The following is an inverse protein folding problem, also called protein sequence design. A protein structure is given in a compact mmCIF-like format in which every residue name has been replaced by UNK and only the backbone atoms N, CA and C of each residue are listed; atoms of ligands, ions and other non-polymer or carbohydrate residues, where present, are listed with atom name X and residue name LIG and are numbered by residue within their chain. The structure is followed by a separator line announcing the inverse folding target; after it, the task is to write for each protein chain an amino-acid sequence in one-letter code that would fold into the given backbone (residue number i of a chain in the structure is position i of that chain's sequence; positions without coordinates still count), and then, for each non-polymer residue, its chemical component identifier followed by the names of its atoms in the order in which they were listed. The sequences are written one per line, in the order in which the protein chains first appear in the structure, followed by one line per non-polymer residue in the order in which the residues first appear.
data_IF_976084366146
#
_entry.id   IF_976084366146
#
_cell.length_a   1.000
_cell.length_b   1.000
_cell.length_c   1.000
_cell.angle_alpha   90.00
_cell.angle_beta   90.00
_cell.angle_gamma   90.00
#
_symmetry.space_group_name_H-M   'P 1'
#
loop_
_entity.id
_entity.type
_entity.pdbx_description
1 polymer ?
#
# COMPACT_ATOMS: atom_id res chain seq x y z
N UNK A 1 -1.59 -22.08 23.07
CA UNK A 1 -1.10 -22.51 22.17
C UNK A 1 0.06 -21.85 20.44
N UNK A 2 0.98 -22.11 20.68
CA UNK A 2 2.38 -21.66 20.20
C UNK A 2 1.37 -21.55 18.46
N UNK A 3 1.71 -20.83 17.50
CA UNK A 3 1.13 -21.03 16.23
C UNK A 3 2.36 -21.97 15.30
N UNK A 4 1.74 -22.85 14.70
CA UNK A 4 2.98 -23.53 13.91
C UNK A 4 3.58 -22.57 12.98
N UNK A 5 5.21 -22.92 12.70
CA UNK A 5 5.98 -22.21 12.69
C UNK A 5 5.92 -22.70 10.68
N UNK A 6 5.30 -21.50 10.25
CA UNK A 6 5.53 -22.04 8.41
C UNK A 6 6.81 -22.23 7.85
N UNK A 7 7.12 -23.28 6.89
CA UNK A 7 8.58 -22.77 6.48
C UNK A 7 8.70 -22.00 5.15
N UNK A 8 9.32 -21.07 5.43
CA UNK A 8 9.73 -19.82 4.72
C UNK A 8 9.81 -20.21 3.23
N UNK A 9 9.79 -21.44 2.53
CA UNK A 9 9.96 -21.88 1.37
C UNK A 9 8.57 -21.45 0.03
N UNK A 10 8.99 -20.78 -0.95
CA UNK A 10 8.18 -20.22 -1.89
C UNK A 10 8.50 -20.87 -2.86
N UNK A 11 7.58 -21.14 -4.19
CA UNK A 11 8.36 -21.05 -5.24
C UNK A 11 8.59 -20.37 -5.88
N UNK A 12 9.36 -20.83 -7.21
CA UNK A 12 9.83 -19.25 -8.02
C UNK A 12 8.65 -18.62 -8.39
N UNK A 13 7.59 -19.47 -9.27
CA UNK A 13 6.37 -18.34 -9.33
C UNK A 13 5.80 -17.35 -8.49
N UNK A 14 6.00 -18.54 -7.42
CA UNK A 14 5.18 -17.59 -6.10
C UNK A 14 5.95 -15.70 -5.57
N UNK A 15 7.15 -16.41 -5.66
CA UNK A 15 8.58 -15.55 -5.38
C UNK A 15 8.37 -13.99 -6.74
N UNK A 16 7.83 -14.35 -7.98
CA UNK A 16 8.13 -13.56 -9.55
C UNK A 16 6.57 -13.22 -9.07
N UNK A 17 5.58 -13.45 -8.74
CA UNK A 17 4.31 -12.56 -8.26
C UNK A 17 4.20 -11.63 -7.02
N UNK A 18 4.95 -12.59 -5.94
CA UNK A 18 5.22 -11.22 -4.96
C UNK A 18 6.19 -10.14 -5.37
N UNK A 19 7.06 -10.46 -6.17
CA UNK A 19 7.95 -9.03 -6.53
C UNK A 19 7.31 -8.43 -7.34
N UNK A 20 6.57 -8.79 -8.30
CA UNK A 20 6.04 -7.85 -9.30
C UNK A 20 4.87 -7.07 -8.85
N UNK A 21 4.10 -7.80 -7.54
CA UNK A 21 3.32 -7.06 -6.47
C UNK A 21 3.98 -5.80 -5.63
N UNK A 22 4.90 -6.28 -5.64
CA UNK A 22 5.96 -5.22 -4.31
C UNK A 22 6.70 -3.76 -5.51
N UNK A 23 6.98 -4.18 -6.58
CA UNK A 23 7.48 -3.30 -7.86
C UNK A 23 6.40 -2.29 -7.87
N UNK A 24 4.85 -2.98 -8.10
CA UNK A 24 4.03 -1.97 -8.68
C UNK A 24 3.60 -1.62 -7.45
N UNK A 25 3.33 -2.08 -6.31
CA UNK A 25 3.11 -1.17 -5.09
C UNK A 25 4.01 -0.27 -4.85
N UNK A 26 5.29 0.37 -5.02
CA UNK A 26 6.30 0.57 -4.51
C UNK A 26 6.10 1.82 -5.90
N UNK A 27 6.40 1.44 -7.05
CA UNK A 27 6.84 2.13 -8.10
C UNK A 27 6.03 3.37 -8.58
N UNK A 28 4.57 2.31 -8.69
CA UNK A 28 2.85 2.68 -9.08
C UNK A 28 2.30 3.53 -8.13
N UNK A 29 1.87 2.63 -7.01
CA UNK A 29 0.51 3.14 -6.70
C UNK A 29 0.83 3.79 -5.22
N UNK A 30 1.88 3.59 -4.78
CA UNK A 30 2.05 4.48 -3.74
C UNK A 30 2.77 5.81 -4.29
N UNK A 31 3.19 6.21 -5.04
CA UNK A 31 3.42 7.59 -5.61
C UNK A 31 2.35 8.31 -6.04
N UNK A 32 1.33 7.54 -6.78
CA UNK A 32 0.32 7.96 -7.65
C UNK A 32 -0.69 8.63 -5.89
N UNK A 33 -0.94 7.79 -5.43
CA UNK A 33 -1.99 8.02 -4.30
C UNK A 33 -1.28 8.79 -3.06
N UNK A 34 -0.56 8.91 -2.57
CA UNK A 34 0.90 10.21 -2.68
C UNK A 34 0.58 11.38 -3.27
N UNK A 35 0.46 11.65 -4.11
CA UNK A 35 -0.33 12.92 -5.05
C UNK A 35 -1.52 13.19 -5.27
N UNK A 36 -2.28 12.25 -4.71
CA UNK A 36 -3.51 12.61 -5.09
C UNK A 36 -3.90 12.89 -3.64
N UNK A 37 -3.02 12.04 -2.68
CA UNK A 37 -3.51 13.31 -0.91
C UNK A 37 -2.61 14.12 -0.53
N UNK A 38 -1.61 14.96 -1.68
CA UNK A 38 -0.96 16.12 -2.19
C UNK A 38 -2.22 16.78 -2.33
N UNK A 39 -2.19 16.77 -3.50
CA UNK A 39 -3.89 17.80 -4.00
C UNK A 39 -4.99 17.92 -3.19
N UNK A 40 -5.62 16.58 -2.39
CA UNK A 40 -6.74 16.32 -1.64
C UNK A 40 -6.31 17.66 -0.78
N UNK A 41 -5.51 17.63 0.13
CA UNK A 41 -5.15 18.33 0.84
C UNK A 41 -4.69 20.01 0.63
N UNK A 42 -5.02 20.12 -0.62
CA UNK A 42 -4.68 21.73 -1.12
C UNK A 42 -5.83 22.30 -1.86
N UNK A 43 -7.09 21.14 -2.01
CA UNK A 43 -8.62 21.14 -2.05
C UNK A 43 -9.57 22.13 -1.01
N UNK A 44 -8.80 21.68 0.27
CA UNK A 44 -9.78 21.96 1.34
C UNK A 44 -9.36 21.70 2.84
N UNK A 45 -10.19 21.69 3.70
CA UNK A 45 -10.03 21.03 5.14
C UNK A 45 -10.15 19.46 4.97
N UNK A 46 -8.98 19.14 5.74
CA UNK A 46 -8.47 17.59 5.70
C UNK A 46 -9.76 16.49 6.37
N UNK A 47 -10.22 17.47 7.38
CA UNK A 47 -11.35 16.73 8.64
C UNK A 47 -12.70 16.58 7.59
N UNK A 48 -12.89 17.28 6.05
CA UNK A 48 -14.20 17.07 5.89
C UNK A 48 -13.66 16.50 4.48
N UNK A 49 -12.54 16.81 3.69
CA UNK A 49 -12.21 16.13 2.07
C UNK A 49 -12.57 14.54 2.41
N UNK A 50 -13.37 14.17 1.82
CA UNK A 50 -13.56 12.64 1.67
C UNK A 50 -11.98 12.27 0.58
N UNK A 51 -12.01 12.59 -0.27
CA UNK A 51 -10.53 12.14 -1.00
C UNK A 51 -9.28 12.42 -0.23
N UNK A 52 -8.82 13.10 0.54
CA UNK A 52 -8.03 13.08 1.71
C UNK A 52 -8.40 12.06 2.34
N UNK A 53 -9.38 11.94 3.31
CA UNK A 53 -9.47 10.89 4.08
C UNK A 53 -9.28 9.63 3.35
N UNK A 54 -9.58 8.92 2.36
CA UNK A 54 -9.50 8.28 1.61
C UNK A 54 -8.17 7.74 1.26
N UNK A 55 -7.75 8.75 0.51
CA UNK A 55 -6.22 8.40 -0.37
C UNK A 55 -4.97 7.90 0.74
N UNK A 56 -5.57 8.88 2.46
CA UNK A 56 -4.78 8.12 3.63
C UNK A 56 -5.11 7.24 4.30
N UNK A 57 -6.19 6.69 4.15
CA UNK A 57 -6.65 5.03 4.10
C UNK A 57 -5.79 4.14 3.14
N UNK A 58 -5.99 4.42 2.38
CA UNK A 58 -5.05 3.64 1.24
C UNK A 58 -3.45 3.77 1.23
N UNK A 59 -2.80 4.94 1.82
CA UNK A 59 -1.41 4.95 1.81
C UNK A 59 -1.36 3.77 2.87
N UNK A 60 -1.90 3.39 4.02
CA UNK A 60 -1.62 2.82 5.28
C UNK A 60 -1.88 1.28 4.37
N UNK A 61 -3.12 1.04 3.84
CA UNK A 61 -3.19 -0.12 3.17
C UNK A 61 -1.94 -0.44 2.74
N UNK A 62 -1.55 0.16 1.97
CA UNK A 62 -0.29 -0.22 0.70
C UNK A 62 1.41 -0.38 1.53
N UNK A 63 1.21 0.78 2.16
CA UNK A 63 2.34 0.59 3.42
C UNK A 63 2.52 -0.91 4.15
N UNK A 64 1.31 -1.38 4.77
CA UNK A 64 0.84 -2.45 5.42
C UNK A 64 1.17 -3.77 4.57
N UNK A 65 0.90 -3.59 3.07
CA UNK A 65 1.11 -5.04 2.44
C UNK A 65 2.88 -4.57 1.86
N UNK A 66 3.34 -3.50 2.21
CA UNK A 66 5.19 -3.66 2.20
C UNK A 66 5.80 -4.26 2.52
N UNK A 67 4.82 -3.97 4.04
CA UNK A 67 6.09 -4.59 5.37
C UNK A 67 5.91 -6.21 5.43
#
# INVERSE_FOLDING_TARGET
MAAPKHSNYITRDGYAKLRAELDHLWKVERPRVTQEVAAAAALGDRSENAEYIYGKKRLREIDRRLR
#
